data_IF_145988310710
#
_entry.id   IF_145988310710
#
_cell.length_a   1.000
_cell.length_b   1.000
_cell.length_c   1.000
_cell.angle_alpha   90.00
_cell.angle_beta   90.00
_cell.angle_gamma   90.00
#
_symmetry.space_group_name_H-M   'P 1'
#
loop_
_entity.id
_entity.type
_entity.pdbx_description
1 polymer ?
#
# COMPACT_ATOMS: atom_id res chain seq x y z
N UNK A 1 -1.43 -12.04 -23.58
CA UNK A 1 0.02 -12.35 -22.99
C UNK A 1 -0.72 -13.24 -22.03
N UNK A 2 0.30 -14.77 -22.54
CA UNK A 2 -0.12 -16.33 -21.98
C UNK A 2 -0.17 -15.96 -20.25
N UNK A 3 0.29 -15.44 -19.44
CA UNK A 3 0.55 -14.92 -18.36
C UNK A 3 -1.04 -14.90 -17.35
N UNK A 4 -1.72 -13.78 -18.28
CA UNK A 4 -2.86 -13.65 -18.06
C UNK A 4 -4.53 -14.51 -17.69
N UNK A 5 -4.07 -15.23 -18.98
CA UNK A 5 -4.71 -16.24 -19.14
C UNK A 5 -4.69 -17.70 -17.66
N UNK A 6 -3.67 -17.74 -16.88
CA UNK A 6 -3.59 -18.62 -15.75
C UNK A 6 -4.42 -17.33 -14.75
N UNK A 7 -4.91 -16.34 -14.67
CA UNK A 7 -5.48 -16.01 -13.30
C UNK A 7 -6.60 -15.71 -14.10
N UNK A 8 -7.28 -17.42 -13.42
CA UNK A 8 -8.70 -17.39 -14.01
C UNK A 8 -9.90 -17.03 -13.00
N UNK A 9 -9.36 -15.84 -11.92
CA UNK A 9 -10.55 -15.67 -10.64
C UNK A 9 -10.51 -13.68 -11.10
N UNK A 10 -9.83 -13.68 -12.05
CA UNK A 10 -9.75 -12.35 -12.67
C UNK A 10 -10.69 -11.56 -13.81
N UNK A 11 -11.43 -11.33 -13.97
CA UNK A 11 -12.50 -10.60 -14.53
C UNK A 11 -11.65 -10.44 -15.76
N UNK A 12 -12.28 -10.40 -17.02
CA UNK A 12 -11.62 -10.16 -18.10
C UNK A 12 -11.18 -8.78 -18.90
N UNK A 13 -12.20 -7.94 -18.33
CA UNK A 13 -11.76 -6.42 -18.42
C UNK A 13 -11.01 -6.20 -17.23
N UNK A 14 -10.71 -6.31 -15.99
CA UNK A 14 -9.60 -6.24 -15.71
C UNK A 14 -8.23 -6.62 -15.92
N UNK A 15 -8.50 -7.60 -16.45
CA UNK A 15 -6.91 -8.39 -17.00
C UNK A 15 -6.78 -7.53 -18.35
N UNK A 16 -7.62 -6.75 -19.19
CA UNK A 16 -7.49 -6.33 -20.55
C UNK A 16 -6.69 -4.71 -19.79
N UNK A 17 -7.61 -4.24 -18.69
CA UNK A 17 -6.68 -2.85 -18.01
C UNK A 17 -5.21 -3.53 -17.44
N UNK A 18 -4.91 -4.90 -16.72
CA UNK A 18 -3.45 -4.75 -16.66
C UNK A 18 -2.50 -5.06 -17.57
N UNK A 19 -2.98 -5.61 -19.21
CA UNK A 19 -2.37 -5.56 -20.17
C UNK A 19 -2.18 -4.08 -20.68
N UNK A 20 -2.93 -3.13 -20.80
CA UNK A 20 -2.81 -1.77 -20.51
C UNK A 20 -1.64 -0.87 -19.74
N UNK A 21 -2.25 -0.90 -18.34
CA UNK A 21 -1.14 -1.21 -17.76
C UNK A 21 0.58 -1.23 -18.11
N UNK A 22 0.40 -2.85 -18.24
CA UNK A 22 1.92 -3.14 -18.56
C UNK A 22 2.51 -2.59 -19.87
N UNK A 23 1.99 -2.12 -20.30
CA UNK A 23 2.24 -1.26 -21.85
C UNK A 23 2.73 0.08 -21.63
N UNK A 24 1.55 0.59 -20.46
CA UNK A 24 1.90 2.00 -20.33
C UNK A 24 3.77 2.16 -19.38
N UNK A 25 3.93 1.19 -18.45
CA UNK A 25 4.97 1.27 -18.09
C UNK A 25 5.98 0.53 -18.14
N UNK A 26 6.47 0.56 -20.01
CA UNK A 26 7.33 0.16 -20.67
C UNK A 26 8.64 1.08 -20.30
N UNK A 27 8.22 2.46 -20.32
CA UNK A 27 9.21 3.21 -19.97
C UNK A 27 9.82 2.98 -18.63
N UNK A 28 9.33 2.67 -17.40
CA UNK A 28 9.77 2.07 -15.91
C UNK A 28 11.13 1.15 -15.82
N UNK A 29 12.33 2.54 -15.25
CA UNK A 29 13.67 1.70 -15.49
C UNK A 29 13.62 0.65 -14.75
N UNK A 30 14.00 -0.58 -14.92
CA UNK A 30 14.23 -2.05 -14.19
C UNK A 30 12.98 -2.58 -14.30
N UNK A 31 12.03 -1.93 -14.88
CA UNK A 31 10.53 -2.72 -15.25
C UNK A 31 10.19 -4.15 -15.60
N UNK A 32 11.25 -4.45 -15.84
CA UNK A 32 11.92 -5.98 -16.42
C UNK A 32 11.55 -6.94 -15.19
N UNK A 33 12.11 -6.79 -14.21
CA UNK A 33 12.23 -7.12 -12.97
C UNK A 33 10.59 -7.43 -12.57
N UNK A 34 10.18 -6.50 -12.54
CA UNK A 34 8.63 -6.67 -12.12
C UNK A 34 7.72 -7.17 -13.12
N UNK A 35 8.28 -7.20 -14.60
CA UNK A 35 7.67 -8.75 -15.35
C UNK A 35 8.00 -9.39 -15.15
N UNK A 36 9.26 -10.16 -15.02
CA UNK A 36 9.88 -11.69 -14.50
C UNK A 36 9.13 -12.00 -12.96
N UNK A 37 9.07 -11.42 -12.53
CA UNK A 37 7.80 -11.47 -11.02
C UNK A 37 6.90 -11.50 -11.44
N UNK A 38 6.31 -10.80 -12.11
CA UNK A 38 4.59 -11.40 -12.28
C UNK A 38 4.55 -12.66 -13.22
N UNK A 39 5.34 -13.17 -13.78
CA UNK A 39 5.22 -14.41 -14.58
C UNK A 39 5.75 -15.40 -13.76
N UNK A 40 6.70 -15.43 -12.60
CA UNK A 40 6.22 -16.04 -11.72
C UNK A 40 5.25 -16.45 -10.51
N UNK A 41 4.63 -15.27 -10.46
CA UNK A 41 3.36 -15.04 -9.51
C UNK A 41 2.57 -16.11 -10.33
N UNK A 42 1.95 -15.89 -11.46
CA UNK A 42 1.18 -16.04 -12.09
C UNK A 42 1.23 -17.71 -12.52
N UNK A 43 2.79 -18.10 -12.91
CA UNK A 43 2.97 -19.19 -12.85
C UNK A 43 2.30 -20.18 -11.39
N UNK A 44 2.91 -19.58 -10.28
CA UNK A 44 2.67 -20.18 -8.95
C UNK A 44 1.43 -20.44 -8.11
N UNK A 45 0.25 -19.64 -8.85
CA UNK A 45 -0.83 -19.72 -9.28
C UNK A 45 -1.38 -21.35 -9.82
N UNK A 46 -0.99 -21.66 -11.17
CA UNK A 46 -1.30 -22.94 -11.66
C UNK A 46 -0.55 -24.10 -10.58
N UNK A 47 0.34 -24.12 -10.25
CA UNK A 47 0.64 -24.95 -9.35
C UNK A 47 0.46 -25.10 -7.70
N UNK A 48 -0.31 -23.65 -7.72
CA UNK A 48 -1.07 -23.91 -6.10
C UNK A 48 0.18 -23.34 -5.22
N UNK A 49 1.64 -22.99 -5.65
CA UNK A 49 2.57 -22.47 -4.75
C UNK A 49 2.61 -20.88 -4.31
N UNK A 50 1.72 -20.12 -5.22
CA UNK A 50 1.48 -19.00 -4.73
C UNK A 50 0.40 -18.50 -4.90
N UNK A 51 -0.47 -17.38 -3.59
CA UNK A 51 -1.44 -17.12 -3.39
C UNK A 51 -2.26 -15.97 -4.38
N UNK A 52 -3.56 -15.52 -5.07
CA UNK A 52 -3.94 -15.13 -5.48
C UNK A 52 -3.72 -13.41 -4.83
N UNK A 53 -3.31 -13.44 -3.81
CA UNK A 53 -2.72 -12.30 -2.56
C UNK A 53 -1.44 -11.44 -3.21
N UNK A 54 -0.45 -12.42 -3.46
CA UNK A 54 0.81 -12.05 -3.77
C UNK A 54 0.64 -11.67 -5.23
N UNK A 55 -0.18 -12.29 -6.27
CA UNK A 55 -0.25 -11.35 -7.23
C UNK A 55 -1.09 -9.86 -7.14
N UNK A 56 -1.95 -10.19 -6.43
CA UNK A 56 -2.47 -8.95 -6.48
C UNK A 56 -1.41 -7.64 -5.94
N UNK A 57 -1.06 -7.92 -4.72
CA UNK A 57 0.14 -7.43 -4.10
C UNK A 57 0.40 -7.00 -5.07
N UNK A 58 1.60 -7.67 -6.13
CA UNK A 58 2.50 -6.99 -7.44
C UNK A 58 1.51 -5.87 -8.14
N UNK A 59 0.24 -6.38 -8.50
CA UNK A 59 -1.23 -5.67 -9.22
C UNK A 59 -0.57 -4.36 -8.65
N UNK A 60 -0.78 -4.31 -7.47
CA UNK A 60 -1.01 -3.16 -6.95
C UNK A 60 0.17 -2.07 -7.27
N UNK A 61 1.34 -2.13 -6.81
CA UNK A 61 2.91 -1.29 -7.77
C UNK A 61 2.25 -0.97 -8.69
N UNK A 62 2.13 -2.01 -9.69
CA UNK A 62 1.70 -1.43 -10.95
C UNK A 62 0.24 -0.51 -10.96
N UNK A 63 -0.66 -0.22 -10.45
CA UNK A 63 -1.50 0.84 -10.03
C UNK A 63 -0.95 1.77 -9.52
N UNK A 64 0.24 1.90 -8.54
CA UNK A 64 0.42 3.11 -8.45
C UNK A 64 1.80 3.85 -9.46
N UNK A 65 2.65 2.64 -9.66
CA UNK A 65 3.00 3.22 -11.40
C UNK A 65 2.16 4.37 -12.38
N UNK A 66 0.94 3.43 -12.59
CA UNK A 66 0.46 4.19 -13.84
C UNK A 66 -0.36 5.59 -13.14
N UNK A 67 -0.56 5.50 -11.52
CA UNK A 67 -1.36 6.76 -11.57
C UNK A 67 0.25 7.69 -10.61
N UNK A 68 1.40 7.25 -10.93
CA UNK A 68 2.66 8.32 -10.59
C UNK A 68 2.83 8.97 -12.09
N UNK A 69 2.30 7.76 -12.95
CA UNK A 69 2.85 8.66 -14.26
C UNK A 69 1.45 9.72 -15.33
N UNK A 70 0.35 9.26 -14.65
CA UNK A 70 -0.74 10.12 -14.64
C UNK A 70 -0.74 11.39 -14.24
N UNK A 71 -0.45 11.53 -13.20
CA UNK A 71 -0.53 12.41 -12.38
C UNK A 71 0.74 13.81 -12.06
N UNK A 72 1.88 12.98 -12.49
CA UNK A 72 2.78 13.99 -12.40
C UNK A 72 3.84 13.77 -13.47
N UNK A 73 3.75 15.19 -14.47
CA UNK A 73 4.35 15.40 -15.96
C UNK A 73 5.94 15.50 -15.34
N UNK A 74 6.25 14.42 -16.83
CA UNK A 74 8.00 13.82 -16.49
C UNK A 74 8.29 12.87 -15.04
N UNK A 75 7.52 12.23 -14.55
CA UNK A 75 8.27 11.62 -14.01
C UNK A 75 9.02 10.65 -14.33
N UNK A 76 10.25 10.43 -13.76
CA UNK A 76 10.85 8.83 -13.82
C UNK A 76 10.32 8.42 -12.84
N UNK A 77 10.39 7.10 -12.94
CA UNK A 77 10.04 5.70 -12.20
C UNK A 77 11.42 4.90 -12.18
N UNK A 78 12.31 4.28 -11.43
CA UNK A 78 13.04 2.98 -11.13
C UNK A 78 12.46 2.51 -10.14
N UNK A 79 11.71 1.15 -11.07
CA UNK A 79 11.22 -0.22 -9.73
C UNK A 79 12.71 -0.98 -9.20
N UNK A 80 12.54 -1.09 -7.82
CA UNK A 80 13.50 -1.66 -7.17
C UNK A 80 14.97 -0.88 -7.23
N UNK A 81 15.03 0.18 -6.85
CA UNK A 81 16.02 0.66 -7.04
C UNK A 81 16.90 0.29 -5.62
N UNK A 82 18.23 -0.07 -6.17
CA UNK A 82 19.39 -0.09 -5.46
C UNK A 82 19.98 0.65 -4.32
N UNK A 83 19.89 0.73 -3.02
CA UNK A 83 20.23 1.21 -1.70
C UNK A 83 21.71 1.39 -1.70
N UNK A 84 22.38 1.68 -0.82
CA UNK A 84 23.74 2.10 -0.93
C UNK A 84 24.74 0.78 -0.21
N UNK A 85 24.18 -0.15 0.77
CA UNK A 85 24.46 -1.23 0.86
C UNK A 85 23.73 -2.51 -0.22
N UNK A 86 24.84 -3.60 -1.05
CA UNK A 86 24.18 -4.41 -2.03
C UNK A 86 23.50 -5.47 -1.00
N UNK A 87 23.68 -5.80 -0.23
CA UNK A 87 23.06 -6.67 0.71
C UNK A 87 21.89 -6.16 1.97
N UNK A 88 21.72 -4.74 1.54
CA UNK A 88 20.52 -4.17 2.34
C UNK A 88 19.57 -4.39 1.66
N UNK A 89 18.43 -4.30 2.14
CA UNK A 89 16.83 -4.80 1.40
C UNK A 89 16.37 -3.17 0.25
N UNK A 90 15.85 -3.20 -0.43
CA UNK A 90 15.38 -2.09 -1.56
C UNK A 90 14.15 -2.07 -1.22
N UNK A 91 13.65 -0.57 -1.32
CA UNK A 91 12.15 -0.40 -1.70
C UNK A 91 12.03 0.26 -2.89
N UNK A 92 10.16 -0.46 -3.27
CA UNK A 92 9.78 -0.95 -4.09
C UNK A 92 9.91 0.25 -5.11
N UNK A 93 9.46 1.18 -5.49
CA UNK A 93 9.83 2.02 -6.35
C UNK A 93 10.38 3.45 -5.76
N UNK A 94 11.27 4.48 -6.47
CA UNK A 94 12.13 5.58 -6.77
C UNK A 94 11.22 6.68 -8.45
N UNK A 95 10.22 7.26 -7.54
CA UNK A 95 9.67 8.49 -8.50
C UNK A 95 10.49 9.62 -8.54
N UNK A 96 11.02 10.47 -9.56
CA UNK A 96 11.55 11.13 -9.29
C UNK A 96 10.76 12.81 -10.59
N UNK A 97 10.49 13.59 -9.83
CA UNK A 97 9.67 15.10 -10.67
C UNK A 97 11.00 15.89 -10.56
N UNK A 98 10.47 16.91 -10.87
CA UNK A 98 11.30 18.27 -11.24
C UNK A 98 11.93 18.71 -9.89
N UNK A 99 11.20 18.55 -8.64
CA UNK A 99 11.43 18.94 -7.56
C UNK A 99 11.54 18.48 -6.05
N UNK A 100 11.06 17.07 -6.15
CA UNK A 100 10.90 16.20 -5.18
C UNK A 100 11.84 14.42 -6.01
N UNK A 101 12.35 13.63 -4.97
CA UNK A 101 12.76 12.12 -5.24
C UNK A 101 11.45 11.45 -4.07
N UNK A 102 11.17 11.09 -4.61
CA UNK A 102 10.08 10.11 -3.47
C UNK A 102 10.69 8.32 -3.64
N UNK A 103 10.80 8.24 -2.26
CA UNK A 103 11.47 6.72 -2.24
C UNK A 103 10.26 6.20 -1.44
N UNK A 104 9.43 4.93 -2.25
CA UNK A 104 8.23 4.42 -1.95
C UNK A 104 8.20 2.99 -1.86
N UNK A 105 7.90 2.88 -0.67
CA UNK A 105 7.44 0.99 -0.20
C UNK A 105 5.68 1.53 -0.44
N UNK A 106 5.78 0.05 -0.83
CA UNK A 106 4.02 -0.28 -0.95
C UNK A 106 3.95 -1.71 -0.62
N UNK A 107 2.47 -1.27 0.28
CA UNK A 107 1.75 -2.61 0.65
C UNK A 107 0.14 -2.32 0.90
N UNK A 108 0.22 -4.14 0.03
CA UNK A 108 -1.68 -3.84 0.29
C UNK A 108 -1.70 -4.59 1.80
N UNK A 109 -2.16 -4.09 2.44
CA UNK A 109 -3.01 -4.59 4.28
C UNK A 109 -4.32 -5.53 3.77
N UNK A 110 -3.36 -6.94 3.07
CA UNK A 110 -5.00 -7.60 3.12
C UNK A 110 -5.50 -7.48 1.46
N UNK A 111 -5.21 -7.88 0.07
CA UNK A 111 -5.99 -8.70 -0.76
C UNK A 111 -5.79 -9.87 -0.41
N UNK A 112 -6.97 -10.43 0.00
CA UNK A 112 -7.74 -11.48 -0.79
C UNK A 112 -9.15 -10.84 -1.31
N UNK A 113 -9.21 -10.23 -2.87
CA UNK A 113 -10.27 -9.49 -3.37
C UNK A 113 -11.41 -9.50 -2.59
N UNK A 114 -11.92 -10.72 -2.95
CA UNK A 114 -13.65 -11.31 -3.27
C UNK A 114 -13.82 -11.37 -1.74
N UNK A 115 -13.06 -11.79 -0.24
CA UNK A 115 -13.58 -11.85 0.62
C UNK A 115 -13.74 -11.04 1.78
N UNK A 116 -13.23 -9.35 1.15
CA UNK A 116 -12.86 -8.33 1.97
C UNK A 116 -14.19 -7.17 2.28
N UNK A 117 -15.46 -7.49 1.80
CA UNK A 117 -16.45 -7.08 1.92
C UNK A 117 -16.86 -7.04 4.21
N UNK A 118 -17.17 -5.56 4.44
CA UNK A 118 -17.80 -5.74 6.26
C UNK A 118 -19.33 -5.74 5.29
N UNK A 119 -20.09 -6.06 6.34
CA UNK A 119 -21.26 -5.42 6.61
C UNK A 119 -21.43 -4.60 7.04
N UNK A 120 -22.31 -3.10 6.54
CA UNK A 120 -21.88 -1.83 7.24
C UNK A 120 -22.56 -1.36 8.59
N UNK A 121 -22.54 -2.66 9.42
CA UNK A 121 -23.55 -2.58 10.44
C UNK A 121 -23.06 -2.40 11.35
N UNK A 122 -21.90 -2.47 12.08
CA UNK A 122 -20.68 -2.02 12.77
C UNK A 122 -19.55 -0.96 13.75
N UNK A 123 -20.38 0.15 13.10
CA UNK A 123 -19.11 0.82 13.69
C UNK A 123 -20.62 2.54 13.65
N UNK A 124 -21.22 2.33 15.21
CA UNK A 124 -21.79 3.50 15.11
C UNK A 124 -21.70 5.20 15.19
N UNK A 125 -22.59 5.57 15.23
CA UNK A 125 -22.02 7.11 14.96
C UNK A 125 -21.25 7.64 15.69
N UNK A 126 -20.99 7.15 16.98
CA UNK A 126 -20.45 7.69 18.35
C UNK A 126 -18.92 7.10 17.99
N UNK A 127 -18.07 6.63 17.02
CA UNK A 127 -17.32 5.21 16.94
C UNK A 127 -17.21 4.40 18.00
N UNK A 128 -17.97 3.93 18.18
CA UNK A 128 -18.12 2.98 19.02
C UNK A 128 -18.48 1.70 18.04
N UNK A 129 -17.25 0.71 18.34
CA UNK A 129 -16.99 -0.54 17.58
C UNK A 129 -17.88 -1.91 17.98
N UNK A 130 -19.11 -1.87 17.94
CA UNK A 130 -20.08 -3.13 17.90
C UNK A 130 -19.25 -4.42 17.06
N UNK A 131 -18.39 -4.72 17.25
CA UNK A 131 -17.81 -6.01 16.57
C UNK A 131 -18.06 -7.58 17.30
N UNK A 132 -18.35 -8.54 16.34
CA UNK A 132 -18.37 -9.83 16.90
C UNK A 132 -16.58 -10.05 16.96
N UNK A 133 -16.09 -11.02 17.79
CA UNK A 133 -14.96 -11.43 18.13
C UNK A 133 -14.02 -11.58 16.95
N UNK A 134 -14.91 -11.78 15.70
CA UNK A 134 -13.79 -12.49 14.52
C UNK A 134 -13.36 -11.41 13.20
N UNK A 135 -14.35 -10.63 13.54
CA UNK A 135 -14.26 -9.01 12.92
C UNK A 135 -13.29 -8.23 13.31
N UNK A 136 -13.23 -8.04 14.74
CA UNK A 136 -12.26 -7.91 15.90
C UNK A 136 -10.50 -8.24 15.83
N UNK A 137 -10.61 -9.25 15.72
CA UNK A 137 -9.04 -10.06 14.88
C UNK A 137 -8.67 -9.76 13.80
N UNK A 138 -9.72 -9.64 12.62
CA UNK A 138 -8.90 -8.77 11.63
C UNK A 138 -8.80 -7.99 11.42
N UNK A 139 -9.48 -6.66 12.30
CA UNK A 139 -8.59 -5.67 12.68
C UNK A 139 -7.58 -5.37 13.18
N UNK A 140 -7.75 -5.68 14.26
CA UNK A 140 -5.99 -5.99 15.34
C UNK A 140 -4.88 -6.48 14.19
N UNK A 141 -5.63 -7.42 13.38
CA UNK A 141 -4.50 -8.38 12.45
C UNK A 141 -3.85 -7.17 11.82
N UNK A 142 -4.57 -6.65 10.85
CA UNK A 142 -4.65 -5.65 9.47
C UNK A 142 -3.51 -4.37 10.20
N UNK A 143 -4.04 -3.95 11.78
CA UNK A 143 -3.15 -3.21 12.14
C UNK A 143 -1.93 -3.16 13.01
N UNK A 144 -1.61 -4.39 13.20
CA UNK A 144 -0.42 -5.59 13.75
C UNK A 144 0.33 -5.75 12.70
N UNK A 145 0.37 -5.85 11.39
CA UNK A 145 0.06 -6.19 10.24
C UNK A 145 1.09 -4.94 9.81
N UNK A 146 0.30 -3.66 9.78
CA UNK A 146 0.85 -2.31 9.42
C UNK A 146 2.10 -2.42 10.19
N UNK A 147 1.82 -2.46 11.57
CA UNK A 147 3.45 -2.16 12.32
C UNK A 147 4.60 -2.65 12.40
N UNK A 148 4.26 -3.67 11.36
CA UNK A 148 5.56 -4.95 11.25
C UNK A 148 6.12 -4.08 10.14
N UNK A 149 5.51 -3.91 9.03
CA UNK A 149 5.52 -3.44 7.87
C UNK A 149 6.48 -2.08 7.66
N UNK A 150 5.49 -0.85 8.61
CA UNK A 150 6.31 -0.32 9.11
C UNK A 150 7.95 -0.39 9.47
N UNK A 151 7.99 -1.50 10.20
CA UNK A 151 9.35 -1.24 10.87
C UNK A 151 10.04 -2.03 9.67
N UNK A 152 10.07 -2.40 9.09
CA UNK A 152 10.52 -3.00 7.65
C UNK A 152 10.69 -2.00 6.64
N UNK A 153 9.13 -1.03 6.81
CA UNK A 153 10.01 0.20 5.22
C UNK A 153 11.04 1.17 6.70
N UNK A 154 11.02 0.94 7.90
CA UNK A 154 12.21 2.42 8.23
C UNK A 154 13.59 1.27 7.60
N UNK A 155 13.52 0.08 7.76
CA UNK A 155 14.46 -1.02 7.53
C UNK A 155 15.37 -0.47 6.31
N UNK A 156 14.06 -0.73 5.26
CA UNK A 156 14.74 -0.22 3.92
C UNK A 156 15.06 1.14 3.67
N UNK A 157 14.34 1.94 4.23
CA UNK A 157 14.62 3.30 3.99
C UNK A 157 16.05 3.51 4.94
N UNK A 158 16.76 3.37 5.52
CA UNK A 158 17.76 2.86 6.31
C UNK A 158 18.91 2.70 4.90
N UNK A 159 18.93 1.94 4.42
CA UNK A 159 19.57 1.98 3.04
C UNK A 159 19.57 2.86 1.84
N UNK A 160 19.25 4.00 2.29
CA UNK A 160 19.33 5.11 1.44
C UNK A 160 19.95 6.07 2.11
N UNK A 161 20.28 7.35 1.51
CA UNK A 161 21.44 8.20 2.00
C UNK A 161 20.02 9.84 1.98
N UNK A 162 20.21 10.86 2.62
CA UNK A 162 19.43 11.75 2.42
C UNK A 162 19.18 12.21 1.04
N UNK A 163 18.46 12.59 0.84
CA UNK A 163 17.82 13.53 0.21
C UNK A 163 16.53 13.08 -0.96
N UNK A 164 15.87 12.24 -0.33
CA UNK A 164 14.54 11.17 -0.56
C UNK A 164 13.65 11.91 0.26
N UNK A 165 12.19 12.34 -0.23
CA UNK A 165 10.99 11.88 0.82
C UNK A 165 10.12 10.64 0.99
N UNK A 166 10.48 10.31 1.96
CA UNK A 166 10.28 8.74 1.68
C UNK A 166 8.66 8.67 2.09
N UNK A 167 8.12 7.54 1.65
CA UNK A 167 6.99 7.05 1.33
C UNK A 167 6.67 5.63 1.93
N UNK A 168 5.44 5.57 2.96
CA UNK A 168 5.01 3.92 3.01
C UNK A 168 3.28 4.00 2.22
N UNK A 169 3.43 3.63 1.00
CA UNK A 169 1.75 4.35 0.37
C UNK A 169 0.87 2.84 0.87
N UNK A 170 -0.50 2.70 0.95
CA UNK A 170 -1.10 1.47 1.10
C UNK A 170 -2.52 1.82 0.42
N UNK A 171 -3.07 0.79 0.16
CA UNK A 171 -4.14 0.34 0.02
C UNK A 171 -5.31 1.52 0.56
N UNK A 172 -6.32 2.77 0.11
CA UNK A 172 -7.84 2.36 1.74
C UNK A 172 -8.67 1.83 0.84
N UNK A 173 -8.76 0.90 1.62
CA UNK A 173 -9.74 -0.24 1.46
C UNK A 173 -10.31 -0.81 2.87
N UNK A 174 -10.81 -1.94 2.89
CA UNK A 174 -11.34 -2.35 4.18
C UNK A 174 -11.03 -2.25 5.18
N UNK A 175 -9.52 -3.53 5.40
CA UNK A 175 -8.87 -3.95 6.48
C UNK A 175 -8.19 -2.62 6.93
N UNK A 176 -7.92 -1.74 5.59
CA UNK A 176 -7.25 -0.20 6.31
C UNK A 176 -8.22 0.49 5.69
N UNK A 177 -8.85 1.38 6.50
CA UNK A 177 -9.58 2.86 6.03
C UNK A 177 -8.48 3.91 5.77
N UNK A 178 -8.73 5.02 5.50
CA UNK A 178 -8.20 6.18 6.05
C UNK A 178 -8.28 6.77 7.15
N UNK A 179 -9.35 5.94 8.10
CA UNK A 179 -9.20 6.69 9.92
C UNK A 179 -8.17 5.49 10.63
N UNK A 180 -8.46 4.16 10.17
CA UNK A 180 -7.54 3.43 10.66
C UNK A 180 -6.10 3.77 9.91
N UNK A 181 -5.67 4.35 9.25
CA UNK A 181 -4.31 4.78 8.54
C UNK A 181 -4.33 5.85 9.63
N UNK A 182 -5.06 6.87 9.73
CA UNK A 182 -4.89 8.31 10.90
C UNK A 182 -4.33 8.05 12.03
N UNK A 183 -5.48 7.27 12.45
CA UNK A 183 -4.54 6.63 13.61
C UNK A 183 -3.23 6.18 13.90
N UNK A 184 -2.95 5.28 12.75
CA UNK A 184 -1.61 4.61 13.04
C UNK A 184 -0.52 5.45 12.73
N UNK A 185 -0.97 6.49 11.81
CA UNK A 185 -0.14 7.52 11.54
C UNK A 185 0.08 8.78 12.59
N UNK A 186 -0.74 8.82 13.68
CA UNK A 186 -0.84 9.56 15.01
C UNK A 186 -0.15 8.90 16.03
N UNK A 187 -0.19 7.66 16.08
CA UNK A 187 0.71 6.47 16.54
C UNK A 187 2.01 6.61 16.58
N UNK A 188 2.59 6.37 15.37
CA UNK A 188 3.95 7.08 14.32
C UNK A 188 4.76 8.06 14.73
N UNK A 189 3.72 8.90 14.75
CA UNK A 189 4.07 10.49 14.73
C UNK A 189 5.08 10.88 15.93
N UNK A 190 3.45 10.76 17.30
CA UNK A 190 3.29 11.46 18.40
C UNK A 190 4.05 9.78 19.73
N UNK A 191 3.58 8.73 19.37
CA UNK A 191 3.78 7.76 19.74
C UNK A 191 2.78 7.88 21.29
N UNK A 192 1.85 8.19 20.77
CA UNK A 192 0.67 7.76 21.40
C UNK A 192 -0.72 7.55 20.76
N UNK A 193 -1.94 7.25 21.61
CA UNK A 193 -3.25 7.07 20.27
C UNK A 193 -4.03 8.02 20.59
N UNK A 194 -4.81 8.31 19.67
CA UNK A 194 -6.08 9.37 19.72
C UNK A 194 -7.02 9.01 21.15
N UNK A 195 -7.70 9.74 22.02
CA UNK A 195 -8.50 9.43 22.49
C UNK A 195 -9.75 8.49 22.54
N UNK A 196 -9.83 8.67 20.65
CA UNK A 196 -11.75 8.08 19.97
C UNK A 196 -10.95 7.41 19.35
N UNK A 197 -9.72 6.65 19.10
CA UNK A 197 -9.42 5.32 18.94
C UNK A 197 -9.49 3.95 19.34
N UNK A 198 -10.01 2.93 19.27
CA UNK A 198 -10.57 2.02 19.85
C UNK A 198 -10.00 1.11 20.32
N UNK A 199 -8.80 0.85 18.95
CA UNK A 199 -7.46 -0.14 19.18
C UNK A 199 -6.25 0.56 19.78
N UNK A 200 -6.20 1.23 19.72
CA UNK A 200 -5.02 2.34 19.73
C UNK A 200 -4.19 1.80 21.19
N UNK A 201 -5.57 1.34 22.11
CA UNK A 201 -4.32 1.02 23.69
C UNK A 201 -3.60 -0.24 23.51
N UNK A 202 -4.04 -1.49 22.56
CA UNK A 202 -4.10 -2.75 22.13
C UNK A 202 -2.38 -2.51 21.05
N UNK A 203 -2.76 -1.40 20.48
CA UNK A 203 -1.95 -1.12 19.10
C UNK A 203 -0.32 -0.62 20.18
N UNK A 204 -0.13 0.56 21.24
CA UNK A 204 0.65 0.83 21.58
C UNK A 204 1.02 -0.26 22.61
N UNK A 205 0.14 -1.30 23.36
CA UNK A 205 0.97 -2.40 23.92
C UNK A 205 1.61 -3.04 23.47
N UNK A 206 1.00 -3.35 21.99
CA UNK A 206 2.34 -4.55 20.88
C UNK A 206 3.24 -3.52 20.48
N UNK A 207 3.05 -2.27 20.52
CA UNK A 207 4.10 -1.51 19.66
C UNK A 207 5.20 -1.20 21.19
N UNK A 208 6.21 -2.57 20.96
CA UNK A 208 7.32 -2.82 22.09
C UNK A 208 8.08 -1.83 22.42
N UNK A 209 8.31 -0.46 21.33
CA UNK A 209 9.38 0.53 21.58
C UNK A 209 8.40 1.73 19.90
N UNK A 210 8.89 2.96 20.34
CA UNK A 210 8.79 4.23 19.59
C UNK A 210 9.16 3.69 18.09
N UNK A 211 8.81 4.42 16.93
CA UNK A 211 9.47 3.90 15.43
C UNK A 211 10.66 5.08 15.37
N UNK A 212 11.56 5.07 14.40
CA UNK A 212 12.47 5.68 14.11
C UNK A 212 12.21 7.09 13.20
N UNK A 213 10.77 7.21 13.10
CA UNK A 213 9.94 8.40 12.60
C UNK A 213 10.83 8.71 10.96
N UNK A 214 11.23 7.86 10.35
CA UNK A 214 12.25 7.88 9.29
C UNK A 214 11.25 8.19 7.94
N UNK A 215 10.15 7.55 8.28
CA UNK A 215 8.76 7.84 6.89
C UNK A 215 8.49 8.64 6.92
N UNK A 216 8.40 10.46 5.68
CA UNK A 216 7.48 11.41 5.89
C UNK A 216 6.59 11.29 5.54
N UNK A 217 5.55 10.66 4.87
CA UNK A 217 4.52 10.51 3.92
C UNK A 217 3.60 9.23 4.19
N UNK A 218 2.61 9.21 4.53
CA UNK A 218 1.55 8.15 4.72
C UNK A 218 1.26 8.31 3.42
N UNK A 219 0.73 7.37 2.28
CA UNK A 219 -0.21 7.49 1.47
C UNK A 219 -1.52 6.48 1.27
N UNK A 220 -2.92 6.94 1.62
CA UNK A 220 -3.47 6.24 1.61
C UNK A 220 -4.04 6.25 -0.67
N UNK A 221 -3.99 5.02 -1.18
CA UNK A 221 -4.70 4.83 -2.20
C UNK A 221 -5.99 4.42 -2.44
N UNK A 222 -6.81 4.93 -2.87
CA UNK A 222 -8.31 4.35 -2.94
C UNK A 222 -8.73 3.53 -4.42
N UNK A 223 -7.35 2.79 -4.48
CA UNK A 223 -7.90 2.16 -6.18
C UNK A 223 -9.10 1.15 -5.65
N UNK A 224 -9.58 1.26 -7.16
CA UNK A 224 -11.04 0.13 -7.16
C UNK A 224 -10.21 -1.30 -7.31
N UNK A 225 -10.59 -2.48 -6.44
CA UNK A 225 -10.04 -3.38 -6.04
C UNK A 225 -9.74 -4.26 -7.70
N UNK A 226 -11.08 -4.28 -8.31
CA UNK A 226 -10.72 -4.87 -9.89
C UNK A 226 -10.65 -4.03 -10.80
N UNK A 227 -9.70 -3.16 -10.47
CA UNK A 227 -9.26 -1.60 -11.43
C UNK A 227 -8.54 -0.82 -10.99
N UNK A 228 -7.82 -0.03 -12.47
CA UNK A 228 -6.75 0.74 -12.10
C UNK A 228 -7.69 2.44 -11.20
N UNK A 229 -8.81 2.38 -11.58
CA UNK A 229 -9.47 3.81 -11.24
C UNK A 229 -10.20 4.00 -9.88
N UNK A 230 -9.66 5.09 -9.40
CA UNK A 230 -10.20 5.66 -7.98
C UNK A 230 -11.66 5.46 -7.98
N UNK A 231 -11.97 5.00 -6.29
CA UNK A 231 -13.35 4.91 -5.74
C UNK A 231 -14.02 6.54 -6.19
N UNK A 232 -14.86 6.74 -6.73
CA UNK A 232 -15.20 7.84 -7.27
C UNK A 232 -15.55 8.94 -6.43
N UNK A 233 -16.07 8.55 -4.94
CA UNK A 233 -15.86 9.85 -4.07
C UNK A 233 -14.71 9.88 -3.31
N UNK A 234 -13.76 8.98 -3.43
CA UNK A 234 -11.89 8.98 -2.50
C UNK A 234 -11.04 9.78 -3.02
N UNK A 235 -10.12 10.27 -2.71
CA UNK A 235 -9.08 11.30 -3.23
C UNK A 235 -7.84 10.10 -2.86
N UNK A 236 -6.90 9.76 -3.58
CA UNK A 236 -5.67 9.56 -3.01
C UNK A 236 -5.07 11.00 -2.29
N UNK A 237 -4.63 10.28 -0.79
CA UNK A 237 -4.50 11.21 0.52
C UNK A 237 -3.31 10.86 0.98
N UNK A 238 -2.23 12.29 1.43
CA UNK A 238 -1.33 12.36 2.01
C UNK A 238 -1.83 12.16 3.54
N UNK A 239 -1.89 11.56 4.51
CA UNK A 239 -2.69 11.27 5.48
C UNK A 239 -1.90 12.10 6.91
N UNK A 240 -2.29 12.59 7.44
CA UNK A 240 -1.46 13.40 8.63
C UNK A 240 -2.08 12.83 10.00
N UNK A 241 -1.75 12.81 11.16
CA UNK A 241 -2.35 12.51 12.52
C UNK A 241 -3.56 13.13 12.29
N UNK A 242 -4.16 14.06 12.20
CA UNK A 242 -5.09 14.87 12.01
C UNK A 242 -5.84 15.21 10.63
N UNK A 243 -6.90 14.84 10.70
CA UNK A 243 -8.10 15.17 9.27
C UNK A 243 -7.98 16.10 8.70
N UNK A 244 -7.96 17.77 9.24
CA UNK A 244 -7.61 19.23 8.75
C UNK A 244 -6.06 19.08 8.34
N UNK A 245 -5.26 18.47 8.62
CA UNK A 245 -3.53 18.44 7.90
C UNK A 245 -3.72 17.02 6.28
N UNK A 246 -4.62 16.22 6.20
CA UNK A 246 -4.64 15.65 4.92
C UNK A 246 -4.30 16.45 3.80
N UNK A 247 -3.36 16.02 2.97
CA UNK A 247 -3.71 16.83 1.78
C UNK A 247 -3.68 15.83 0.23
N UNK A 248 -4.56 16.43 -0.01
CA UNK A 248 -4.47 15.44 -1.44
C UNK A 248 -3.22 15.42 -2.70
N UNK A 249 -2.89 13.90 -3.16
CA UNK A 249 -1.88 14.26 -3.86
C UNK A 249 -2.46 14.37 -5.60
N UNK A 250 -3.20 14.38 -5.65
CA UNK A 250 -3.75 15.20 -6.76
C UNK A 250 -4.85 16.79 -6.80
#
# INVERSE_FOLDING_TARGET
MEQLDRLIRFPQCFKDQIEVAIKKCEGVNQFNSWLKRFDQLTNGIADESVTYRQVEDHVFELKVMCFLLDTKEGVKITYEPKGIDPKGKDCDLLAETASCKYLIELKCTHPEMRDAEIPHEYITKNNKLYMNGGYYHLYQSARGHLMDVTRHTEEKIANYGDGYKTVLATIDGFHLDLEDLRDFVFIYRLHAHRPDDPLGKMTMHNLKEPYNRTIDQFWALPFHQDGFDFKPDRKPTIVAPLKSGDVSLV
#
